data_IF_644467020403
#
_entry.id   IF_644467020403
#
_cell.length_a   1.000
_cell.length_b   1.000
_cell.length_c   1.000
_cell.angle_alpha   90.00
_cell.angle_beta   90.00
_cell.angle_gamma   90.00
#
_symmetry.space_group_name_H-M   'P 1'
#
loop_
_entity.id
_entity.type
_entity.pdbx_description
1 polymer ?
#
# COMPACT_ATOMS: atom_id res chain seq x y z
N UNK A 1 -29.23 11.34 -45.95
CA UNK A 1 -28.79 12.86 -45.37
C UNK A 1 -28.59 12.35 -43.15
N UNK A 2 -29.60 11.48 -43.03
CA UNK A 2 -29.92 11.49 -41.44
C UNK A 2 -28.69 9.96 -41.02
N UNK A 3 -28.09 9.45 -41.89
CA UNK A 3 -26.69 8.59 -41.38
C UNK A 3 -25.71 9.71 -41.20
N UNK A 4 -25.51 10.30 -42.10
CA UNK A 4 -23.73 11.25 -42.30
C UNK A 4 -24.12 12.51 -40.98
N UNK A 5 -24.91 12.16 -40.52
CA UNK A 5 -25.37 13.38 -39.26
C UNK A 5 -24.89 12.90 -37.86
N UNK A 6 -25.27 11.48 -37.64
CA UNK A 6 -25.48 10.65 -36.93
C UNK A 6 -23.38 10.28 -36.80
N UNK A 7 -23.27 10.09 -37.52
CA UNK A 7 -21.81 9.81 -37.62
C UNK A 7 -20.87 10.71 -37.15
N UNK A 8 -21.26 11.80 -37.99
CA UNK A 8 -20.28 13.08 -37.50
C UNK A 8 -20.69 13.65 -35.61
N UNK A 9 -21.56 13.23 -35.35
CA UNK A 9 -22.26 13.23 -33.73
C UNK A 9 -21.25 12.33 -33.14
N UNK A 10 -21.07 11.02 -33.67
CA UNK A 10 -20.42 10.02 -32.80
C UNK A 10 -18.85 10.43 -32.86
N UNK A 11 -18.54 10.59 -33.95
CA UNK A 11 -16.87 11.10 -33.60
C UNK A 11 -16.65 12.26 -33.28
N UNK A 12 -17.15 13.27 -32.59
CA UNK A 12 -17.28 14.92 -31.81
C UNK A 12 -17.05 14.21 -30.43
N UNK A 13 -18.06 13.24 -30.22
CA UNK A 13 -17.74 12.44 -29.04
C UNK A 13 -17.01 11.44 -28.38
N UNK A 14 -15.60 11.35 -29.45
CA UNK A 14 -14.83 10.62 -29.32
C UNK A 14 -13.47 11.54 -29.46
N UNK A 15 -13.56 12.34 -29.32
CA UNK A 15 -12.36 13.56 -30.21
C UNK A 15 -11.87 14.31 -28.52
N UNK A 16 -12.77 14.29 -27.41
CA UNK A 16 -12.54 15.29 -26.48
C UNK A 16 -11.96 14.74 -25.08
N UNK A 17 -11.12 13.69 -25.48
CA UNK A 17 -10.89 12.41 -24.46
C UNK A 17 -9.21 12.63 -23.89
N UNK A 18 -8.71 13.96 -24.73
CA UNK A 18 -7.24 13.94 -23.90
C UNK A 18 -7.14 14.44 -22.65
N UNK A 19 -6.93 13.84 -21.75
CA UNK A 19 -5.87 14.25 -20.58
C UNK A 19 -4.90 14.73 -21.05
N UNK A 20 -4.44 15.52 -20.46
CA UNK A 20 -2.84 15.98 -21.04
C UNK A 20 -2.36 15.56 -19.63
N UNK A 21 -1.79 14.63 -19.79
CA UNK A 21 -0.36 14.15 -18.59
C UNK A 21 0.59 15.29 -19.10
N UNK A 22 0.39 16.33 -19.15
CA UNK A 22 1.12 17.41 -18.91
C UNK A 22 2.52 16.72 -17.11
N UNK A 23 3.91 16.19 -17.66
CA UNK A 23 4.79 15.71 -16.94
C UNK A 23 4.86 17.03 -15.81
N UNK A 24 4.62 18.18 -15.77
CA UNK A 24 5.08 19.22 -15.26
C UNK A 24 3.38 19.76 -15.41
N UNK A 25 3.38 20.34 -14.24
CA UNK A 25 1.87 21.72 -14.24
C UNK A 25 2.61 23.10 -14.63
N UNK A 26 2.52 23.97 -15.17
CA UNK A 26 3.13 25.47 -15.50
C UNK A 26 1.74 26.21 -14.85
N UNK A 27 1.87 26.63 -13.97
CA UNK A 27 1.07 28.03 -13.74
C UNK A 27 1.56 30.00 -13.44
N UNK A 28 0.87 30.75 -14.12
CA UNK A 28 1.36 31.63 -13.99
C UNK A 28 1.04 32.69 -12.84
N UNK A 29 2.05 33.40 -12.00
CA UNK A 29 1.48 33.81 -10.93
C UNK A 29 2.45 35.49 -11.40
N UNK A 30 1.92 36.62 -12.08
CA UNK A 30 2.66 37.80 -12.24
C UNK A 30 3.66 38.10 -11.55
N UNK A 31 4.85 38.24 -11.91
CA UNK A 31 5.48 38.20 -13.06
C UNK A 31 6.44 37.12 -12.89
N UNK A 32 5.79 35.96 -12.30
CA UNK A 32 6.62 34.25 -12.42
C UNK A 32 5.56 33.35 -12.80
N UNK A 33 6.60 32.77 -13.69
CA UNK A 33 6.15 31.90 -14.51
C UNK A 33 6.66 30.48 -13.43
N UNK A 34 5.48 29.74 -12.75
CA UNK A 34 6.11 28.10 -11.74
C UNK A 34 5.37 27.45 -12.10
N UNK A 35 6.77 26.44 -12.54
CA UNK A 35 6.28 24.67 -13.52
C UNK A 35 6.87 23.82 -12.24
N UNK A 36 5.72 23.00 -11.80
CA UNK A 36 6.11 21.74 -10.51
C UNK A 36 5.63 20.41 -11.18
N UNK A 37 6.51 19.60 -11.08
CA UNK A 37 6.17 18.38 -11.27
C UNK A 37 7.10 17.38 -10.70
N UNK A 38 7.27 15.84 -11.29
CA UNK A 38 8.40 14.97 -10.92
C UNK A 38 9.82 15.18 -11.59
N UNK A 39 10.31 14.43 -11.00
CA UNK A 39 11.91 14.35 -11.02
C UNK A 39 12.19 13.14 -11.80
N UNK A 40 11.55 11.86 -11.59
CA UNK A 40 11.57 10.90 -12.22
C UNK A 40 10.06 10.43 -12.61
N UNK A 41 10.17 10.33 -14.26
CA UNK A 41 9.06 10.13 -14.67
C UNK A 41 8.30 8.37 -15.54
N UNK A 42 7.43 7.93 -15.44
CA UNK A 42 5.91 8.01 -14.10
C UNK A 42 6.75 8.21 -13.04
N UNK A 43 5.94 8.51 -11.97
CA UNK A 43 5.98 8.95 -10.66
C UNK A 43 5.47 7.58 -10.13
N UNK A 44 6.51 6.45 -9.34
CA UNK A 44 5.92 4.88 -8.99
C UNK A 44 5.85 5.03 -7.28
N UNK A 45 4.99 4.22 -6.69
CA UNK A 45 4.67 4.05 -5.11
C UNK A 45 5.89 3.48 -4.94
N UNK A 46 6.40 3.83 -3.22
CA UNK A 46 7.71 3.16 -2.93
C UNK A 46 9.07 3.35 -3.28
N UNK A 47 9.04 4.04 -4.33
CA UNK A 47 10.63 4.28 -4.96
C UNK A 47 10.97 5.92 -4.34
N UNK A 48 12.00 6.19 -4.29
CA UNK A 48 12.31 7.31 -3.84
C UNK A 48 12.32 8.54 -5.41
N UNK A 49 11.79 9.11 -5.52
CA UNK A 49 11.41 10.37 -6.39
C UNK A 49 12.02 11.71 -5.63
N UNK A 50 11.55 12.87 -6.34
CA UNK A 50 11.83 14.26 -5.84
C UNK A 50 10.37 14.99 -7.12
N UNK A 51 9.61 16.04 -6.23
CA UNK A 51 9.14 17.05 -7.06
C UNK A 51 10.15 18.18 -6.92
N UNK A 52 9.86 18.47 -8.25
CA UNK A 52 10.62 19.65 -9.47
C UNK A 52 9.83 20.87 -9.26
N UNK A 53 10.69 22.18 -8.43
CA UNK A 53 9.64 23.30 -8.42
C UNK A 53 10.50 24.03 -9.42
N UNK A 54 10.23 24.70 -10.51
CA UNK A 54 10.78 25.70 -11.64
C UNK A 54 10.17 26.69 -11.43
N UNK A 55 10.86 28.27 -10.97
CA UNK A 55 10.59 29.34 -11.14
C UNK A 55 11.11 30.26 -11.39
N UNK A 56 10.56 30.70 -13.05
CA UNK A 56 11.13 31.83 -13.89
C UNK A 56 10.39 33.16 -13.84
N UNK A 57 10.86 34.33 -14.16
CA UNK A 57 10.77 35.11 -14.34
C UNK A 57 10.99 35.68 -15.99
N UNK A 58 10.18 36.62 -16.30
CA UNK A 58 10.88 37.36 -17.82
C UNK A 58 12.02 38.14 -17.60
N UNK A 59 12.87 37.63 -18.68
CA UNK A 59 14.03 38.16 -18.73
C UNK A 59 14.11 39.55 -19.61
N UNK A 60 15.04 40.65 -19.20
CA UNK A 60 15.27 42.08 -20.14
C UNK A 60 15.20 42.16 -21.84
N UNK A 61 14.69 40.30 -21.87
CA UNK A 61 14.48 40.70 -23.82
C UNK A 61 13.43 39.70 -23.77
N UNK A 62 12.37 40.40 -24.58
CA UNK A 62 11.01 39.79 -25.03
C UNK A 62 11.57 38.24 -25.39
N UNK A 63 10.58 37.24 -24.77
CA UNK A 63 11.26 35.51 -25.07
C UNK A 63 12.28 34.90 -24.45
N UNK A 64 12.47 35.73 -23.37
CA UNK A 64 13.92 34.80 -22.20
C UNK A 64 12.94 34.92 -21.15
N UNK A 65 13.48 34.05 -20.47
CA UNK A 65 13.17 33.87 -19.09
C UNK A 65 14.27 33.78 -18.33
N UNK A 66 14.60 34.07 -17.05
CA UNK A 66 15.15 34.08 -16.05
C UNK A 66 14.65 33.05 -14.69
N UNK A 67 15.78 32.52 -14.51
CA UNK A 67 15.52 31.29 -13.00
C UNK A 67 15.41 32.80 -11.59
N UNK A 68 14.54 32.01 -11.25
CA UNK A 68 14.19 32.92 -10.01
C UNK A 68 15.25 32.57 -8.51
N UNK A 69 16.47 32.78 -8.36
CA UNK A 69 17.21 32.54 -7.13
C UNK A 69 16.59 32.83 -5.85
N UNK A 70 16.91 32.38 -4.89
CA UNK A 70 16.32 31.95 -3.06
C UNK A 70 15.24 32.54 -3.07
N UNK A 71 14.14 31.80 -4.30
CA UNK A 71 12.81 31.98 -4.11
C UNK A 71 12.30 31.38 -2.92
N UNK A 72 13.12 30.37 -2.04
CA UNK A 72 12.57 29.55 -1.34
C UNK A 72 12.91 30.13 0.17
N UNK A 73 13.35 31.24 0.45
CA UNK A 73 13.95 32.82 1.65
C UNK A 73 12.51 32.66 2.72
N UNK A 74 11.27 32.59 2.21
CA UNK A 74 10.34 33.27 2.50
C UNK A 74 8.85 32.28 1.79
N UNK A 75 9.50 31.62 1.00
CA UNK A 75 8.36 30.52 0.68
C UNK A 75 8.21 29.09 0.69
N UNK A 76 7.07 28.55 1.42
CA UNK A 76 6.94 27.33 1.86
C UNK A 76 6.26 26.27 0.57
N UNK A 77 6.82 25.03 1.04
CA UNK A 77 6.11 23.91 -0.12
C UNK A 77 5.76 22.90 0.30
N UNK A 78 4.26 22.49 0.32
CA UNK A 78 4.09 21.59 0.99
C UNK A 78 3.36 20.56 -0.04
N UNK A 79 3.75 19.28 0.46
CA UNK A 79 2.78 18.42 -0.98
C UNK A 79 1.08 17.83 0.07
N UNK A 80 0.43 17.64 -0.71
CA UNK A 80 -1.05 17.55 0.14
C UNK A 80 -1.85 16.09 -0.63
N UNK A 81 -2.28 15.11 -0.02
CA UNK A 81 -2.69 13.77 -0.71
C UNK A 81 -3.72 13.24 0.10
N UNK A 82 -5.29 13.23 -0.51
CA UNK A 82 -6.17 12.60 0.52
C UNK A 82 -6.19 13.42 1.86
N UNK A 83 -6.44 14.58 2.05
CA UNK A 83 -6.23 15.20 3.25
C UNK A 83 -5.34 15.37 4.01
N UNK A 84 -4.03 14.18 3.85
CA UNK A 84 -2.98 14.57 4.63
C UNK A 84 -1.75 15.74 4.19
N UNK A 85 -1.38 16.34 4.58
CA UNK A 85 -0.29 17.21 4.44
C UNK A 85 1.27 17.12 5.02
N UNK A 86 2.31 17.33 4.63
CA UNK A 86 3.68 17.29 4.43
C UNK A 86 4.49 18.27 3.82
N UNK A 87 5.12 19.30 5.06
CA UNK A 87 6.41 20.29 4.89
C UNK A 87 7.14 19.74 3.99
N UNK A 88 7.53 20.23 2.21
CA UNK A 88 8.66 19.94 1.67
C UNK A 88 10.12 20.38 2.18
N UNK A 89 11.08 19.25 1.88
CA UNK A 89 12.33 19.72 2.56
C UNK A 89 13.11 20.36 1.10
N UNK A 90 13.14 21.26 0.71
CA UNK A 90 13.39 21.92 -0.18
C UNK A 90 15.02 22.27 -0.60
N UNK A 91 15.46 21.78 -1.38
CA UNK A 91 16.56 21.76 -1.96
C UNK A 91 16.78 22.52 -3.55
N UNK A 92 18.18 23.15 -3.62
CA UNK A 92 18.51 24.48 -4.37
C UNK A 92 18.88 23.30 -5.90
N UNK A 93 18.70 23.55 -7.36
CA UNK A 93 19.79 22.82 -8.12
C UNK A 93 20.68 24.03 -8.58
N UNK A 94 21.48 23.22 -9.13
CA UNK A 94 22.55 23.96 -9.86
C UNK A 94 22.36 25.47 -10.96
N UNK A 95 21.03 24.84 -11.27
CA UNK A 95 20.54 25.69 -12.43
C UNK A 95 19.98 26.89 -11.62
N UNK A 96 20.15 28.01 -12.18
CA UNK A 96 18.96 29.02 -11.60
C UNK A 96 17.70 28.86 -11.72
N UNK A 97 16.90 29.17 -10.73
CA UNK A 97 15.10 29.08 -10.52
C UNK A 97 14.64 27.09 -9.89
N UNK A 98 15.82 26.76 -10.36
CA UNK A 98 15.14 25.19 -10.06
C UNK A 98 15.21 24.52 -8.66
N UNK A 99 14.30 24.19 -7.79
CA UNK A 99 14.32 23.99 -6.98
C UNK A 99 13.80 21.82 -7.12
N UNK A 100 13.98 21.25 -6.13
CA UNK A 100 13.88 20.00 -5.81
C UNK A 100 13.21 19.80 -4.20
N UNK A 101 12.36 18.62 -3.92
CA UNK A 101 12.13 18.00 -2.86
C UNK A 101 12.26 16.68 -2.90
N UNK A 102 13.14 16.30 -2.48
CA UNK A 102 13.12 13.87 -2.42
C UNK A 102 11.65 13.71 -1.05
N UNK A 103 11.35 13.19 -1.83
CA UNK A 103 10.15 12.14 -1.39
C UNK A 103 9.76 10.46 -2.11
N UNK A 104 9.37 9.89 -1.12
CA UNK A 104 9.02 8.58 -1.12
C UNK A 104 7.52 8.51 -1.35
N UNK A 105 6.49 8.45 -2.31
CA UNK A 105 5.28 8.33 -2.41
C UNK A 105 4.77 7.43 -1.89
N UNK A 106 3.69 7.44 -0.81
CA UNK A 106 3.19 5.94 -0.36
C UNK A 106 2.12 5.60 -0.80
N UNK A 107 1.12 6.28 -1.68
CA UNK A 107 -0.15 5.72 -2.39
C UNK A 107 -0.14 6.29 -3.55
N UNK A 108 -0.84 5.50 -4.88
CA UNK A 108 -1.33 5.97 -5.66
C UNK A 108 -2.29 6.85 -5.86
N UNK A 109 -1.83 7.76 -7.35
CA UNK A 109 -3.19 8.53 -7.25
C UNK A 109 -2.72 10.14 -7.14
N UNK A 110 -3.56 11.06 -7.09
CA UNK A 110 -3.24 12.46 -7.36
C UNK A 110 -2.81 12.87 -6.00
N UNK A 111 -1.53 13.93 -6.29
CA UNK A 111 -0.81 14.57 -5.55
C UNK A 111 -1.17 15.96 -5.94
N UNK A 112 -0.97 17.00 -4.75
CA UNK A 112 -0.79 18.57 -4.95
C UNK A 112 0.01 19.16 -4.37
N UNK A 113 0.83 20.34 -4.73
CA UNK A 113 1.63 21.01 -4.24
C UNK A 113 1.28 22.19 -3.72
N UNK A 114 1.33 22.73 -2.46
CA UNK A 114 1.08 24.20 -1.91
C UNK A 114 1.82 24.56 -1.83
N UNK A 115 2.23 26.05 -2.08
CA UNK A 115 2.77 26.73 -2.26
C UNK A 115 2.00 27.94 -1.51
N UNK A 116 2.98 28.59 -0.35
CA UNK A 116 2.34 29.72 0.73
C UNK A 116 4.16 30.25 0.93
N UNK A 117 3.37 31.72 0.90
CA UNK A 117 4.71 32.35 0.97
C UNK A 117 4.45 33.95 0.14
N UNK A 118 6.16 34.42 -0.01
CA UNK A 118 6.03 35.50 -0.68
C UNK A 118 7.43 35.12 -1.41
N UNK A 119 7.60 35.95 -3.01
CA UNK A 119 8.82 35.86 -3.51
C UNK A 119 8.88 37.39 -4.17
N UNK A 120 10.53 38.26 -3.16
CA UNK A 120 10.55 39.17 -3.61
C UNK A 120 9.28 40.31 -3.31
N UNK A 121 8.50 40.00 -2.01
CA UNK A 121 7.40 40.85 -1.94
C UNK A 121 5.74 40.55 -2.26
N UNK A 122 5.97 39.41 -3.56
CA UNK A 122 4.67 39.21 -3.76
C UNK A 122 4.49 37.69 -3.28
N UNK A 123 2.78 38.14 -3.29
CA UNK A 123 2.37 37.16 -2.30
C UNK A 123 2.50 35.65 -2.77
N UNK A 124 2.66 34.60 -2.87
CA UNK A 124 2.04 33.06 -3.55
C UNK A 124 1.18 32.53 -2.21
N UNK A 125 0.03 32.11 -3.00
CA UNK A 125 -0.76 30.92 -1.97
C UNK A 125 -1.60 30.49 -3.23
N UNK A 126 -0.89 28.85 -3.44
CA UNK A 126 -1.86 28.33 -5.24
C UNK A 126 -1.01 27.20 -4.33
N UNK A 127 -2.23 25.94 -5.17
CA UNK A 127 -2.47 24.53 -4.93
C UNK A 127 -2.37 24.59 -6.79
N UNK A 128 -1.07 23.40 -7.02
CA UNK A 128 -0.77 22.94 -8.17
C UNK A 128 -1.06 21.68 -8.13
N UNK A 129 -1.90 20.84 -8.81
CA UNK A 129 -2.09 19.21 -8.98
C UNK A 129 -0.86 19.20 -9.73
N UNK A 130 -0.14 17.61 -9.54
CA UNK A 130 0.58 17.39 -10.21
C UNK A 130 -0.02 15.85 -11.17
N UNK A 131 1.40 15.07 -11.73
CA UNK A 131 0.44 14.32 -12.37
C UNK A 131 1.04 12.95 -11.28
N UNK A 132 -0.61 11.77 -11.37
CA UNK A 132 -0.98 11.05 -10.29
C UNK A 132 0.31 9.96 -10.18
N UNK A 133 0.59 9.34 -8.87
CA UNK A 133 1.44 8.14 -8.44
C UNK A 133 0.84 7.26 -9.37
N UNK A 134 1.78 6.43 -10.15
CA UNK A 134 1.33 5.51 -10.52
C UNK A 134 1.97 4.00 -9.93
N UNK A 135 1.79 2.79 -9.88
CA UNK A 135 2.02 1.88 -9.43
C UNK A 135 3.51 1.56 -10.39
N UNK A 136 3.78 0.04 -9.14
CA UNK A 136 5.55 0.13 -10.17
C UNK A 136 5.23 -0.93 -11.38
N UNK A 137 4.18 -1.67 -11.68
CA UNK A 137 3.36 -2.68 -12.72
C UNK A 137 3.56 -1.65 -13.91
N UNK A 138 3.69 -0.64 -14.05
CA UNK A 138 4.09 0.03 -14.86
C UNK A 138 5.51 0.21 -15.32
N UNK A 139 6.17 -0.25 -14.62
CA UNK A 139 7.73 -0.33 -15.25
C UNK A 139 8.25 -1.77 -15.28
N UNK A 140 7.13 -2.86 -14.80
CA UNK A 140 7.51 -4.21 -14.83
C UNK A 140 8.05 -4.96 -16.07
N UNK A 141 8.91 -5.54 -16.29
CA UNK A 141 9.28 -6.26 -17.55
C UNK A 141 10.42 -7.91 -17.29
N UNK A 142 9.83 -8.88 -17.78
CA UNK A 142 8.62 -8.56 -17.98
C UNK A 142 7.15 -8.27 -17.82
N UNK A 143 6.05 -7.93 -18.47
CA UNK A 143 5.04 -7.36 -17.72
C UNK A 143 4.59 -8.53 -16.59
N UNK A 144 4.49 -8.24 -15.39
CA UNK A 144 3.65 -9.11 -14.71
C UNK A 144 2.48 -8.98 -15.27
N UNK A 145 1.74 -9.97 -15.30
CA UNK A 145 0.19 -9.42 -15.85
C UNK A 145 -0.67 -9.51 -14.94
N UNK A 146 -1.48 -8.99 -14.34
CA UNK A 146 -2.55 -8.48 -13.11
C UNK A 146 -3.13 -10.08 -12.49
N UNK A 147 -2.65 -11.00 -13.22
CA UNK A 147 -3.64 -12.24 -13.22
C UNK A 147 -2.60 -13.33 -11.80
N UNK A 148 -1.15 -12.95 -12.14
CA UNK A 148 -0.41 -13.45 -11.21
C UNK A 148 -0.97 -13.38 -9.49
N UNK A 149 -1.45 -12.82 -9.34
CA UNK A 149 -2.14 -12.64 -7.99
C UNK A 149 -3.84 -13.49 -7.37
N UNK A 150 -4.70 -13.32 -8.66
CA UNK A 150 -5.32 -14.46 -8.47
C UNK A 150 -5.29 -15.95 -8.55
N UNK A 151 -4.05 -16.73 -8.83
CA UNK A 151 -3.83 -18.19 -8.90
C UNK A 151 -2.69 -17.80 -8.08
N UNK A 152 -1.64 -17.36 -7.50
CA UNK A 152 -1.24 -17.37 -6.34
C UNK A 152 -1.66 -17.26 -5.13
N UNK A 153 -2.80 -16.37 -5.22
CA UNK A 153 -3.89 -15.80 -3.79
C UNK A 153 -4.66 -17.46 -3.87
N UNK A 154 -4.86 -17.61 -4.64
CA UNK A 154 -5.99 -19.32 -4.79
C UNK A 154 -5.35 -19.77 -4.16
N UNK A 155 -3.70 -20.26 -4.88
CA UNK A 155 -3.01 -21.56 -4.30
C UNK A 155 -2.32 -21.30 -2.46
N UNK A 156 -2.36 -19.67 -2.41
CA UNK A 156 -1.88 -19.20 -0.84
C UNK A 156 -3.42 -20.39 -0.08
N UNK A 157 -4.94 -19.48 -0.57
CA UNK A 157 -5.85 -19.90 -0.23
C UNK A 157 -6.08 -21.29 0.26
N UNK A 158 -5.66 -22.31 -0.97
CA UNK A 158 -5.74 -23.67 -0.97
C UNK A 158 -4.58 -24.25 0.09
N UNK A 159 -3.27 -23.52 0.20
CA UNK A 159 -2.43 -23.73 1.05
C UNK A 159 -2.69 -23.58 2.47
N UNK A 160 -3.45 -22.45 3.01
CA UNK A 160 -4.06 -21.94 4.21
C UNK A 160 -5.37 -23.31 4.65
N UNK A 161 -5.97 -23.18 3.76
CA UNK A 161 -6.98 -24.34 4.16
C UNK A 161 -6.81 -25.57 4.23
N UNK A 162 -5.81 -26.50 3.99
CA UNK A 162 -4.92 -27.13 3.64
C UNK A 162 -4.47 -27.11 5.26
N UNK A 163 -3.80 -26.06 5.26
CA UNK A 163 -3.20 -25.90 7.06
C UNK A 163 -4.16 -26.07 8.24
N UNK A 164 -5.44 -25.55 7.84
CA UNK A 164 -6.19 -25.82 9.22
C UNK A 164 -6.79 -27.02 8.80
N UNK A 165 -7.69 -27.60 8.09
CA UNK A 165 -7.72 -29.14 8.28
C UNK A 165 -6.80 -29.94 8.97
N UNK A 166 -5.33 -29.50 8.42
CA UNK A 166 -4.04 -30.35 8.92
C UNK A 166 -4.46 -30.15 10.44
N UNK A 167 -4.17 -28.60 10.78
CA UNK A 167 -4.75 -27.92 11.97
C UNK A 167 -5.96 -29.09 13.03
N UNK A 168 -6.42 -28.79 12.33
CA UNK A 168 -8.21 -29.94 12.72
C UNK A 168 -7.98 -31.08 12.95
N UNK A 169 -7.10 -31.98 12.26
CA UNK A 169 -6.47 -33.40 12.05
C UNK A 169 -6.36 -33.89 13.25
N UNK A 170 -5.18 -32.54 13.44
CA UNK A 170 -4.06 -33.16 14.29
C UNK A 170 -4.74 -32.95 16.08
N UNK A 171 -5.96 -31.55 15.70
CA UNK A 171 -6.84 -31.25 17.05
C UNK A 171 -7.31 -32.45 17.59
N UNK A 172 -7.74 -33.26 16.53
CA UNK A 172 -8.53 -34.25 16.59
C UNK A 172 -8.35 -35.76 17.01
N UNK A 173 -7.35 -35.77 16.55
CA UNK A 173 -5.91 -37.25 16.63
C UNK A 173 -5.72 -36.83 17.97
N UNK A 174 -5.45 -35.67 18.52
CA UNK A 174 -4.80 -35.00 19.74
C UNK A 174 -6.25 -35.24 21.01
N UNK A 175 -7.50 -35.67 20.56
CA UNK A 175 -8.22 -36.09 21.05
C UNK A 175 -8.53 -37.45 21.29
N UNK A 176 -7.85 -38.05 20.13
CA UNK A 176 -7.74 -39.65 20.62
C UNK A 176 -6.64 -40.43 21.22
N UNK A 177 -6.04 -39.33 22.76
CA UNK A 177 -5.78 -40.28 23.78
C UNK A 177 -6.07 -40.28 24.79
N UNK A 178 -7.10 -40.87 25.58
CA UNK A 178 -7.29 -41.63 26.54
C UNK A 178 -8.81 -40.93 26.66
N UNK A 179 -9.70 -41.23 26.02
CA UNK A 179 -11.12 -42.07 26.52
C UNK A 179 -10.64 -43.76 26.41
N UNK A 180 -10.32 -43.67 27.90
CA UNK A 180 -10.07 -45.16 27.60
C UNK A 180 -11.19 -45.59 29.32
N UNK A 181 -11.95 -46.44 28.10
CA UNK A 181 -13.40 -47.34 28.65
C UNK A 181 -12.63 -48.81 28.69
N UNK A 182 -11.76 -48.55 28.13
CA UNK A 182 -10.76 -50.09 27.84
C UNK A 182 -9.69 -50.13 28.95
N UNK A 183 -9.74 -49.05 29.68
CA UNK A 183 -8.46 -49.19 31.13
C UNK A 183 -9.25 -48.97 32.36
N UNK A 184 -10.57 -47.96 32.24
CA UNK A 184 -11.30 -48.19 33.32
C UNK A 184 -11.99 -49.82 33.24
N UNK A 185 -12.48 -50.50 32.49
CA UNK A 185 -13.03 -51.93 32.24
C UNK A 185 -11.74 -51.99 32.73
N UNK A 186 -10.63 -52.90 32.63
CA UNK A 186 -9.71 -53.69 33.15
C UNK A 186 -9.02 -52.79 34.11
N UNK A 187 -8.74 -51.98 34.93
CA UNK A 187 -8.71 -51.38 36.11
C UNK A 187 -9.40 -51.80 37.21
N UNK A 188 -10.92 -51.97 36.92
CA UNK A 188 -11.85 -52.29 37.29
C UNK A 188 -11.98 -53.58 37.37
N UNK A 189 -11.82 -54.68 36.28
CA UNK A 189 -11.72 -56.23 36.33
C UNK A 189 -10.21 -56.10 37.08
N UNK A 190 -9.44 -56.20 37.21
CA UNK A 190 -8.09 -56.13 38.23
C UNK A 190 -8.54 -56.15 39.68
N UNK A 191 -9.38 -54.69 40.21
CA UNK A 191 -9.17 -54.48 41.54
C UNK A 191 -10.75 -55.81 41.71
N UNK A 192 -11.49 -55.66 41.21
CA UNK A 192 -12.55 -56.91 41.45
C UNK A 192 -12.03 -58.54 41.81
N UNK A 193 -10.85 -58.89 41.05
CA UNK A 193 -10.25 -60.29 41.04
C UNK A 193 -9.20 -60.21 42.55
N UNK A 194 -8.32 -58.88 42.52
CA UNK A 194 -7.38 -58.31 43.77
C UNK A 194 -8.26 -58.62 45.00
N UNK A 195 -9.54 -57.98 44.90
CA UNK A 195 -10.18 -57.82 46.70
C UNK A 195 -10.96 -58.71 46.48
N UNK A 196 -11.43 -59.82 45.29
CA UNK A 196 -11.92 -61.54 45.54
C UNK A 196 -10.74 -62.63 46.65
N UNK A 197 -9.54 -62.14 45.86
CA UNK A 197 -8.60 -63.00 46.53
C UNK A 197 -8.74 -62.71 47.94
N UNK A 198 -8.09 -61.48 48.01
CA UNK A 198 -8.23 -60.79 49.57
C UNK A 198 -9.13 -61.88 50.72
N UNK A 199 -10.70 -61.32 50.26
CA UNK A 199 -11.53 -62.17 50.60
C UNK A 199 -11.40 -63.19 51.04
N UNK A 200 -11.11 -64.60 49.89
CA UNK A 200 -10.75 -65.52 50.43
C UNK A 200 -9.58 -66.39 51.31
N UNK A 201 -8.61 -65.14 51.17
CA UNK A 201 -7.30 -65.52 52.49
C UNK A 201 -8.46 -65.14 53.88
N UNK A 202 -8.69 -63.81 53.62
CA UNK A 202 -9.38 -63.82 55.21
C UNK A 202 -10.35 -64.52 55.48
N UNK A 203 -11.26 -65.29 55.00
CA UNK A 203 -12.05 -66.15 55.10
C UNK A 203 -11.78 -67.64 55.73
N UNK A 204 -10.25 -68.03 55.07
CA UNK A 204 -9.29 -68.90 55.57
C UNK A 204 -8.64 -68.84 56.93
N UNK A 205 -8.47 -67.22 56.93
CA UNK A 205 -7.51 -67.43 57.95
C UNK A 205 -8.62 -67.45 59.57
N UNK A 206 -10.25 -67.17 58.99
CA UNK A 206 -11.53 -66.79 60.32
C UNK A 206 -11.94 -68.32 60.10
N UNK A 207 -11.23 -69.49 59.42
CA UNK A 207 -11.74 -70.56 59.47
C UNK A 207 -10.84 -71.21 60.50
N UNK A 208 -9.42 -71.04 60.01
CA UNK A 208 -8.68 -71.71 60.75
C UNK A 208 -8.37 -70.47 62.39
N UNK A 209 -8.95 -70.05 62.55
CA UNK A 209 -8.93 -69.35 64.17
C UNK A 209 -10.24 -69.39 64.45
N UNK A 210 -11.01 -70.68 63.71
CA UNK A 210 -12.17 -71.03 64.77
C UNK A 210 -12.49 -72.61 65.27
N UNK A 211 -11.27 -72.67 65.97
CA UNK A 211 -11.23 -74.23 66.65
C UNK A 211 -10.43 -73.19 67.89
#
# INVERSE_FOLDING_TARGET
VKYAFFAIVGLVVLGFGFTFAYAHTTIQIDPYEIEVGWQDEPPVVGILNAITIDIREPGDVEGVSTGVINAFKKLDASVVSGGASKVLDINTDPRPGHYYAKIIPTKTGSLEVKLVGEINGVQINTIIPIEDVESTSVLDFPPTSTSSSGQEVTALKNAVTSLQQDISSIKAQGSTSTGSDEGIAYNFAVFGISLGAAGVILAIIAMVRRK
#
